data_IF_543376444762
#
_entry.id   IF_543376444762
#
_cell.length_a   1.000
_cell.length_b   1.000
_cell.length_c   1.000
_cell.angle_alpha   90.00
_cell.angle_beta   90.00
_cell.angle_gamma   90.00
#
_symmetry.space_group_name_H-M   'P 1'
#
loop_
_entity.id
_entity.type
_entity.pdbx_description
1 polymer ?
#
# COMPACT_ATOMS: atom_id res chain seq x y z
N UNK A 1 20.87 -21.34 -34.71
CA UNK A 1 20.33 -19.96 -35.06
C UNK A 1 21.14 -18.66 -34.03
N UNK A 2 21.68 -17.81 -34.78
CA UNK A 2 21.70 -16.50 -33.39
C UNK A 2 20.63 -15.71 -33.07
N UNK A 3 20.52 -15.21 -31.66
CA UNK A 3 20.20 -14.47 -31.09
C UNK A 3 19.75 -13.08 -32.11
N UNK A 4 20.87 -12.62 -32.89
CA UNK A 4 20.48 -11.36 -33.51
C UNK A 4 19.24 -11.87 -34.54
N UNK A 5 19.46 -13.13 -35.56
CA UNK A 5 18.15 -13.53 -36.31
C UNK A 5 16.96 -13.55 -35.83
N UNK A 6 17.13 -14.07 -34.74
CA UNK A 6 15.64 -14.60 -33.87
C UNK A 6 15.17 -13.25 -33.56
N UNK A 7 15.75 -12.30 -32.83
CA UNK A 7 15.20 -10.96 -32.61
C UNK A 7 14.99 -10.58 -34.01
N UNK A 8 15.68 -10.22 -35.11
CA UNK A 8 15.26 -9.79 -36.13
C UNK A 8 14.02 -10.50 -37.23
N UNK A 9 14.18 -11.32 -36.71
CA UNK A 9 12.61 -12.99 -37.37
C UNK A 9 11.48 -11.99 -36.43
N UNK A 10 11.36 -12.14 -35.14
CA UNK A 10 10.66 -11.67 -34.68
C UNK A 10 9.96 -10.30 -34.75
N UNK A 11 10.92 -9.22 -34.79
CA UNK A 11 10.62 -7.58 -34.95
C UNK A 11 10.46 -7.51 -36.65
N UNK A 12 10.46 -8.65 -37.55
CA UNK A 12 10.07 -8.17 -38.75
C UNK A 12 8.69 -7.89 -39.25
N UNK A 13 8.30 -6.43 -39.75
CA UNK A 13 7.01 -6.67 -39.95
C UNK A 13 6.44 -5.42 -38.51
N UNK A 14 6.91 -5.69 -37.39
CA UNK A 14 6.80 -4.62 -36.23
C UNK A 14 6.99 -3.22 -36.26
N UNK A 15 6.52 -2.05 -35.57
CA UNK A 15 7.31 -1.18 -34.66
C UNK A 15 8.45 -1.06 -34.27
N UNK A 16 8.49 -2.31 -33.75
CA UNK A 16 9.63 -2.44 -33.01
C UNK A 16 11.12 -2.43 -33.91
N UNK A 17 10.98 -3.06 -34.85
CA UNK A 17 11.93 -3.37 -35.71
C UNK A 17 12.77 -1.42 -35.46
N UNK A 18 12.34 -0.39 -35.50
CA UNK A 18 13.12 1.06 -36.30
C UNK A 18 14.00 1.09 -35.07
N UNK A 19 13.36 0.46 -33.54
CA UNK A 19 14.29 0.41 -32.41
C UNK A 19 15.81 -0.10 -32.34
N UNK A 20 15.77 -1.05 -32.70
CA UNK A 20 16.61 -2.10 -32.96
C UNK A 20 17.72 -1.70 -34.62
N UNK A 21 17.26 -0.68 -35.33
CA UNK A 21 17.69 -0.47 -37.01
C UNK A 21 19.33 0.45 -36.67
N UNK A 22 19.52 0.46 -35.35
CA UNK A 22 21.03 1.62 -35.18
C UNK A 22 21.87 -0.27 -35.13
N UNK A 23 21.42 -0.83 -34.19
CA UNK A 23 22.01 -2.15 -33.96
C UNK A 23 22.12 -3.43 -35.10
N UNK A 24 21.44 -3.37 -36.09
CA UNK A 24 21.60 -3.91 -37.48
C UNK A 24 22.57 -3.95 -37.80
N UNK A 25 23.53 -2.82 -38.00
CA UNK A 25 25.04 -2.85 -38.66
C UNK A 25 25.89 -3.54 -37.83
N UNK A 26 25.95 -3.95 -36.70
CA UNK A 26 26.77 -4.61 -35.99
C UNK A 26 26.61 -6.37 -36.02
N UNK A 27 25.59 -6.48 -36.43
CA UNK A 27 24.88 -7.91 -36.43
C UNK A 27 24.90 -8.29 -35.03
N UNK A 28 24.94 -7.74 -33.95
CA UNK A 28 25.15 -8.06 -32.80
C UNK A 28 23.88 -8.41 -31.58
N UNK A 29 23.54 -9.60 -31.26
CA UNK A 29 22.48 -9.50 -30.70
C UNK A 29 22.31 -9.40 -29.15
N UNK A 30 23.54 -9.30 -28.37
CA UNK A 30 23.27 -8.41 -27.44
C UNK A 30 22.89 -6.77 -27.35
N UNK A 31 23.58 -6.93 -28.03
CA UNK A 31 23.06 -5.44 -28.59
C UNK A 31 21.69 -4.79 -29.07
N UNK A 32 20.88 -5.40 -30.03
CA UNK A 32 19.84 -5.71 -30.35
C UNK A 32 18.82 -6.11 -29.13
N UNK A 33 19.74 -7.19 -27.73
CA UNK A 33 18.58 -7.30 -27.08
C UNK A 33 18.69 -6.12 -25.97
N UNK A 34 19.47 -5.31 -25.71
CA UNK A 34 19.61 -4.38 -24.62
C UNK A 34 19.20 -3.60 -25.67
N UNK A 35 19.13 -2.90 -26.73
CA UNK A 35 18.42 -1.81 -27.34
C UNK A 35 16.68 -2.31 -27.12
N UNK A 36 16.50 -3.44 -27.26
CA UNK A 36 14.77 -3.57 -27.33
C UNK A 36 14.60 -3.84 -25.80
N UNK A 37 15.36 -4.10 -24.87
CA UNK A 37 15.01 -3.96 -23.10
C UNK A 37 14.67 -2.66 -23.29
N UNK A 38 15.73 -1.97 -23.02
CA UNK A 38 16.09 -0.09 -23.11
C UNK A 38 14.50 0.29 -23.50
N UNK A 39 14.44 -0.12 -24.49
CA UNK A 39 12.85 0.56 -25.32
C UNK A 39 11.59 0.24 -24.39
N UNK A 40 11.66 -1.07 -24.18
CA UNK A 40 9.98 -1.57 -23.68
C UNK A 40 10.67 -1.21 -21.73
N UNK A 41 11.55 -1.25 -21.62
CA UNK A 41 12.01 -0.92 -20.22
C UNK A 41 11.61 0.80 -20.44
N UNK A 42 11.37 1.49 -21.15
CA UNK A 42 11.73 2.98 -21.22
C UNK A 42 10.32 3.98 -21.55
N UNK A 43 10.30 5.03 -21.24
CA UNK A 43 9.15 5.90 -21.15
C UNK A 43 8.06 5.73 -20.86
N UNK A 44 7.60 4.42 -21.22
CA UNK A 44 6.14 4.18 -20.69
C UNK A 44 5.86 3.71 -20.15
N UNK A 45 7.09 3.15 -19.35
CA UNK A 45 6.43 2.24 -17.64
C UNK A 45 7.86 2.92 -16.45
N UNK A 46 7.26 4.08 -16.19
CA UNK A 46 7.76 5.09 -14.91
C UNK A 46 7.26 3.80 -13.65
N UNK A 47 6.04 3.31 -14.12
CA UNK A 47 4.79 2.77 -13.09
C UNK A 47 6.11 1.33 -12.57
N UNK A 48 7.57 0.83 -13.87
CA UNK A 48 7.91 -0.40 -13.77
C UNK A 48 9.16 0.11 -13.30
N UNK A 49 9.78 1.64 -13.12
CA UNK A 49 10.95 2.07 -12.19
C UNK A 49 11.20 1.68 -10.84
N UNK A 50 11.31 0.63 -10.18
CA UNK A 50 11.12 0.75 -8.30
C UNK A 50 11.48 2.15 -7.91
N UNK A 51 12.80 2.77 -8.07
CA UNK A 51 13.01 3.75 -7.81
C UNK A 51 12.41 4.92 -8.02
N UNK A 52 11.51 5.18 -8.70
CA UNK A 52 10.37 5.95 -8.97
C UNK A 52 9.59 6.10 -8.05
N UNK A 53 8.86 4.60 -8.18
CA UNK A 53 7.90 4.44 -7.20
C UNK A 53 8.37 4.81 -5.35
N UNK A 54 9.58 4.58 -5.23
CA UNK A 54 10.15 5.08 -4.10
C UNK A 54 9.94 6.40 -3.86
N UNK A 55 10.80 7.23 -5.08
CA UNK A 55 11.15 8.72 -4.93
C UNK A 55 9.31 9.42 -4.93
N UNK A 56 8.51 9.08 -5.60
CA UNK A 56 6.73 9.67 -5.56
C UNK A 56 6.36 8.83 -3.98
N UNK A 57 6.51 7.86 -3.04
CA UNK A 57 6.56 7.41 -2.00
C UNK A 57 7.02 8.45 -0.95
N UNK A 58 8.17 8.75 -1.59
CA UNK A 58 9.19 9.20 -0.59
C UNK A 58 8.53 11.30 -0.70
N UNK A 59 8.36 11.64 -1.61
CA UNK A 59 7.15 12.97 -1.86
C UNK A 59 5.58 13.07 -1.52
N UNK A 60 5.08 11.88 -1.84
CA UNK A 60 3.92 12.25 -1.14
C UNK A 60 2.99 11.54 0.25
N UNK A 61 3.84 10.67 0.76
CA UNK A 61 3.55 10.21 1.79
C UNK A 61 3.84 10.78 3.36
N UNK A 62 2.57 11.28 3.82
CA UNK A 62 2.14 12.02 5.09
C UNK A 62 1.24 11.33 5.46
N UNK A 63 1.66 11.35 7.50
CA UNK A 63 0.54 10.73 8.12
C UNK A 63 -0.06 12.53 8.33
N UNK A 64 -1.10 12.62 8.39
CA UNK A 64 -1.86 13.80 8.79
C UNK A 64 -2.99 13.46 9.79
N UNK A 65 -3.94 11.99 9.52
CA UNK A 65 -5.03 11.77 10.70
C UNK A 65 -5.55 10.74 10.12
N UNK A 66 -5.63 9.79 11.26
CA UNK A 66 -6.40 8.89 10.99
C UNK A 66 -7.40 8.30 10.22
N UNK A 67 -8.24 9.59 9.83
CA UNK A 67 -9.40 9.18 8.67
C UNK A 67 -9.14 9.69 7.11
N UNK A 68 -7.71 10.42 7.03
CA UNK A 68 -6.98 9.71 5.95
C UNK A 68 -6.34 9.30 5.59
N UNK A 69 -5.49 8.19 6.53
CA UNK A 69 -4.95 7.06 6.32
C UNK A 69 -4.47 6.28 7.69
N UNK A 70 -4.71 5.06 7.54
CA UNK A 70 -4.33 4.39 9.08
C UNK A 70 -2.97 4.78 9.54
N UNK A 71 -2.67 4.79 10.34
CA UNK A 71 -0.88 4.58 11.04
C UNK A 71 -0.25 3.80 10.52
N UNK A 72 -1.18 2.62 10.31
CA UNK A 72 -0.86 1.26 10.28
C UNK A 72 -0.31 0.88 8.54
N UNK A 73 -0.97 1.36 7.96
CA UNK A 73 -1.21 2.06 6.22
C UNK A 73 0.41 2.71 6.30
N UNK A 74 0.53 3.33 6.80
CA UNK A 74 1.17 4.42 6.86
C UNK A 74 2.72 3.78 6.58
N UNK A 75 3.00 2.60 8.05
CA UNK A 75 3.92 2.57 7.93
C UNK A 75 4.21 1.21 7.55
N UNK A 76 3.21 0.74 6.94
CA UNK A 76 3.10 -0.33 5.55
C UNK A 76 3.82 0.25 4.30
N UNK A 77 3.79 1.43 4.08
CA UNK A 77 4.19 2.45 2.27
C UNK A 77 5.55 2.24 2.65
N UNK A 78 5.89 3.09 4.07
CA UNK A 78 7.13 3.29 4.45
C UNK A 78 8.26 1.94 4.03
N UNK A 79 8.07 0.90 4.91
CA UNK A 79 8.54 -0.55 4.49
C UNK A 79 8.78 -0.72 3.47
N UNK A 80 7.65 -0.75 2.48
CA UNK A 80 7.69 -1.03 0.73
C UNK A 80 8.86 0.49 0.37
N UNK A 81 8.48 1.36 0.85
CA UNK A 81 9.55 2.37 0.24
C UNK A 81 11.44 1.63 0.65
N UNK A 82 11.39 1.33 1.90
CA UNK A 82 12.96 0.93 2.25
C UNK A 82 13.31 -0.14 1.45
N UNK A 83 12.05 -1.13 1.08
CA UNK A 83 12.33 -2.58 0.62
C UNK A 83 13.26 -2.02 -0.54
N UNK A 84 12.52 -0.72 -1.54
CA UNK A 84 12.69 -0.90 -2.65
C UNK A 84 14.45 -0.44 -3.03
N UNK A 85 14.72 0.89 -1.84
CA UNK A 85 15.71 1.42 -1.55
C UNK A 85 16.74 -0.23 -1.50
N UNK A 86 16.61 -0.84 -0.71
CA UNK A 86 17.16 -1.32 -0.37
C UNK A 86 17.70 -2.79 -1.36
N UNK A 87 16.63 -3.02 -2.18
CA UNK A 87 17.16 -3.88 -3.86
C UNK A 87 17.93 -2.93 -4.69
N UNK A 88 17.36 -2.11 -4.40
CA UNK A 88 18.49 -0.83 -5.71
C UNK A 88 20.11 -0.54 -5.19
N UNK A 89 20.36 -1.19 -3.82
CA UNK A 89 21.67 -0.97 -3.26
C UNK A 89 21.28 0.46 -2.78
N UNK A 90 20.67 1.22 -2.63
CA UNK A 90 20.55 2.47 -1.78
C UNK A 90 20.16 2.43 -0.30
N UNK A 91 20.96 1.51 0.64
CA UNK A 91 20.05 0.92 1.92
C UNK A 91 19.84 1.91 2.74
N UNK A 92 18.71 2.94 3.30
CA UNK A 92 18.13 4.18 4.13
C UNK A 92 19.10 3.45 5.55
N UNK A 93 19.75 4.17 6.53
CA UNK A 93 20.33 3.90 7.65
C UNK A 93 19.34 3.74 8.66
N UNK A 94 19.38 3.21 9.85
CA UNK A 94 17.95 3.51 10.94
C UNK A 94 17.99 4.62 11.12
N UNK A 95 19.15 5.67 11.49
CA UNK A 95 18.63 7.04 11.47
C UNK A 95 18.04 7.61 10.55
N UNK A 96 18.46 7.68 9.27
CA UNK A 96 17.82 8.40 8.04
C UNK A 96 16.10 8.04 7.96
N UNK A 97 15.78 6.55 8.61
CA UNK A 97 14.63 5.92 8.54
C UNK A 97 13.68 6.77 9.92
N UNK A 98 14.65 6.71 10.83
CA UNK A 98 13.89 7.70 11.97
C UNK A 98 13.58 9.32 11.63
N UNK A 99 14.59 9.47 11.27
CA UNK A 99 14.41 11.05 10.68
C UNK A 99 13.30 11.40 9.35
N UNK A 100 13.22 10.96 8.47
CA UNK A 100 11.56 10.39 8.10
C UNK A 100 10.75 10.34 8.11
N UNK A 101 10.55 9.64 9.29
CA UNK A 101 9.38 9.49 10.30
C UNK A 101 9.04 10.07 10.69
N UNK A 102 9.62 10.98 11.47
CA UNK A 102 9.69 11.85 12.20
C UNK A 102 8.99 12.99 11.20
N UNK A 103 9.80 13.20 10.20
CA UNK A 103 9.40 14.39 9.22
C UNK A 103 8.11 14.13 8.43
N UNK A 104 7.52 12.94 7.98
CA UNK A 104 6.44 12.79 7.65
C UNK A 104 5.43 12.45 8.28
N UNK A 105 5.52 12.86 9.57
CA UNK A 105 3.89 12.83 10.43
C UNK A 105 4.13 14.01 10.81
N UNK A 106 2.66 14.45 10.09
CA UNK A 106 2.13 16.12 10.43
C UNK A 106 1.06 16.36 11.76
N UNK A 107 0.87 14.97 12.20
CA UNK A 107 -0.53 14.88 12.97
C UNK A 107 0.22 15.77 14.34
N UNK A 108 -0.93 17.25 14.89
CA UNK A 108 -0.19 18.04 15.84
C UNK A 108 -0.07 16.91 17.35
N UNK A 109 -1.12 15.88 17.47
CA UNK A 109 -1.27 15.26 18.92
C UNK A 109 -0.42 14.25 18.77
N UNK A 110 0.74 13.67 18.05
CA UNK A 110 1.75 12.77 17.91
C UNK A 110 2.76 13.84 17.86
N UNK A 111 2.99 15.15 18.33
CA UNK A 111 4.59 16.04 18.33
C UNK A 111 5.07 15.46 19.30
N UNK A 112 4.58 15.38 20.20
CA UNK A 112 5.31 15.46 21.93
C UNK A 112 5.18 13.88 22.27
N UNK A 113 4.79 12.81 21.38
CA UNK A 113 5.27 11.39 21.48
C UNK A 113 6.75 11.60 20.50
N UNK A 114 6.91 12.16 19.33
CA UNK A 114 8.16 12.23 18.86
C UNK A 114 8.99 13.31 19.29
N UNK A 115 9.13 14.01 20.09
CA UNK A 115 9.90 14.72 21.01
C UNK A 115 10.22 13.79 22.30
N UNK A 116 9.63 13.17 22.59
CA UNK A 116 10.65 12.27 23.37
C UNK A 116 11.15 11.17 22.62
N UNK A 117 10.77 10.58 21.82
CA UNK A 117 11.59 9.71 20.33
C UNK A 117 13.14 10.85 20.18
N UNK A 118 12.75 11.70 20.19
CA UNK A 118 14.26 12.56 19.83
C UNK A 118 15.21 12.76 20.38
N UNK A 119 14.65 12.62 21.63
CA UNK A 119 15.69 13.33 23.34
C UNK A 119 16.12 11.82 23.62
N UNK A 120 15.18 10.44 23.54
CA UNK A 120 15.45 9.60 23.58
C UNK A 120 17.06 9.04 22.34
N UNK A 121 16.66 9.50 21.09
CA UNK A 121 17.86 9.26 20.14
C UNK A 121 19.08 10.17 20.60
N UNK A 122 19.24 11.46 20.94
CA UNK A 122 20.21 11.97 21.12
C UNK A 122 20.91 11.72 22.86
N UNK A 123 19.44 10.57 23.74
CA UNK A 123 20.23 10.61 25.16
C UNK A 123 21.19 8.83 25.03
N UNK A 124 20.38 8.27 24.21
CA UNK A 124 20.50 6.57 24.42
C UNK A 124 20.95 5.96 23.02
N UNK A 125 21.56 6.82 22.09
CA UNK A 125 22.15 6.31 20.73
C UNK A 125 21.96 5.12 19.83
N UNK A 126 20.93 4.71 20.87
CA UNK A 126 20.68 3.02 20.14
C UNK A 126 19.04 2.76 19.67
N UNK A 127 18.07 3.94 19.57
CA UNK A 127 16.60 3.47 18.98
C UNK A 127 16.22 2.52 17.90
N UNK A 128 15.89 1.27 17.90
CA UNK A 128 15.30 1.35 16.54
C UNK A 128 14.34 2.05 15.71
N UNK A 129 14.26 1.91 14.67
CA UNK A 129 12.99 2.08 13.94
C UNK A 129 11.70 1.57 14.20
N UNK A 130 11.88 0.11 14.42
CA UNK A 130 10.60 -0.79 14.80
C UNK A 130 10.03 0.00 16.33
N UNK A 131 10.86 0.50 17.28
CA UNK A 131 10.90 0.67 18.88
C UNK A 131 9.98 2.22 18.64
N UNK A 132 10.35 2.80 17.75
CA UNK A 132 10.07 4.05 17.46
C UNK A 132 8.28 4.21 16.76
N UNK A 133 8.03 3.28 16.17
CA UNK A 133 7.14 2.59 15.34
C UNK A 133 6.09 2.36 16.50
N UNK A 134 6.58 1.16 17.44
CA UNK A 134 5.53 0.64 18.30
C UNK A 134 5.23 1.94 19.31
N UNK A 135 6.26 3.05 19.53
CA UNK A 135 5.96 3.98 20.81
C UNK A 135 4.75 4.92 20.16
N UNK A 136 4.78 5.38 18.86
CA UNK A 136 3.53 5.68 17.82
C UNK A 136 2.52 5.41 17.59
N UNK A 137 2.56 3.91 17.82
CA UNK A 137 1.67 3.17 17.45
C UNK A 137 0.47 3.08 18.82
N UNK A 138 1.61 3.04 20.11
CA UNK A 138 0.09 3.03 21.22
C UNK A 138 -0.55 4.44 21.14
N UNK A 139 0.85 5.68 20.80
CA UNK A 139 0.05 7.02 21.05
C UNK A 139 -0.90 7.41 20.30
N UNK A 140 -1.09 6.30 19.06
CA UNK A 140 -2.19 6.73 18.12
C UNK A 140 -3.09 5.79 18.31
N UNK A 141 -3.29 4.73 19.41
CA UNK A 141 -4.30 4.22 19.74
C UNK A 141 -4.86 4.95 21.48
N UNK A 142 -4.32 6.15 21.84
CA UNK A 142 -4.79 6.93 22.77
C UNK A 142 -5.72 8.04 22.07
N UNK A 143 -5.42 8.12 20.73
CA UNK A 143 -5.91 9.21 20.19
C UNK A 143 -7.60 9.27 20.07
N UNK A 144 -8.18 10.44 20.50
CA UNK A 144 -9.44 10.61 20.31
C UNK A 144 -10.12 9.69 19.41
N UNK A 145 -9.82 10.39 18.33
CA UNK A 145 -10.02 9.98 16.53
C UNK A 145 -10.15 8.54 16.42
N UNK A 146 -9.21 7.92 16.91
CA UNK A 146 -8.85 6.32 16.90
C UNK A 146 -9.97 5.44 17.41
N UNK A 147 -10.45 6.42 18.67
CA UNK A 147 -11.62 5.58 19.66
C UNK A 147 -12.63 5.84 19.17
N UNK A 148 -12.97 7.54 18.50
CA UNK A 148 -14.30 7.44 18.16
C UNK A 148 -14.48 6.84 17.00
N UNK A 149 -13.16 6.29 15.57
CA UNK A 149 -13.52 5.57 15.02
C UNK A 149 -14.36 3.40 14.97
N UNK A 150 -13.07 3.00 15.75
CA UNK A 150 -13.47 1.65 16.69
C UNK A 150 -14.87 1.85 17.29
N UNK A 151 -15.17 2.79 17.57
CA UNK A 151 -16.50 2.67 18.54
C UNK A 151 -17.90 2.28 17.62
N UNK A 152 -17.92 2.84 16.12
CA UNK A 152 -18.91 3.05 15.23
C UNK A 152 -19.15 1.56 14.86
N UNK A 153 -19.10 0.59 15.01
CA UNK A 153 -18.74 -1.16 14.29
C UNK A 153 -20.09 -1.19 14.32
N UNK A 154 -20.70 -0.99 15.47
CA UNK A 154 -22.10 -1.00 16.03
C UNK A 154 -23.08 -0.53 16.05
N UNK A 155 -23.63 -0.21 14.52
CA UNK A 155 -24.72 0.50 14.28
C UNK A 155 -25.81 0.42 13.06
N UNK A 156 -26.47 -1.60 13.46
CA UNK A 156 -27.33 -1.06 12.45
C UNK A 156 -28.82 -0.61 12.64
N UNK A 157 -28.60 0.91 12.73
CA UNK A 157 -30.10 1.39 12.28
C UNK A 157 -31.00 0.80 11.28
N UNK A 158 -31.67 0.12 11.28
CA UNK A 158 -32.82 -0.36 10.50
C UNK A 158 -33.57 0.53 10.33
N UNK A 159 -33.58 1.40 9.50
CA UNK A 159 -34.68 2.27 9.22
C UNK A 159 -35.66 1.85 8.43
N UNK A 160 -36.72 1.34 9.31
CA UNK A 160 -38.01 0.56 8.81
C UNK A 160 -38.40 2.09 7.82
N UNK A 161 -38.29 1.80 6.58
CA UNK A 161 -39.17 1.97 5.79
C UNK A 161 -40.48 1.24 5.63
N UNK A 162 -41.17 1.99 5.96
CA UNK A 162 -42.65 1.78 6.43
C UNK A 162 -43.51 0.43 5.15
N UNK A 163 -43.13 -0.59 4.79
CA UNK A 163 -43.77 -0.91 3.99
C UNK A 163 -44.49 -2.51 4.15
N UNK A 164 -46.00 -2.20 4.22
CA UNK A 164 -46.78 -3.23 4.19
C UNK A 164 -46.52 -3.61 3.48
N UNK A 165 -46.32 -5.37 4.09
CA UNK A 165 -45.91 -6.74 4.13
C UNK A 165 -45.74 -7.70 3.92
N UNK A 166 -45.91 -8.62 4.85
CA UNK A 166 -45.60 -9.57 5.38
C UNK A 166 -43.95 -10.37 5.37
N UNK A 167 -43.91 -10.52 6.48
CA UNK A 167 -43.20 -11.64 6.85
C UNK A 167 -42.36 -11.43 8.35
N UNK A 168 -43.28 -11.26 9.50
CA UNK A 168 -43.12 -11.50 10.76
C UNK A 168 -43.21 -12.78 11.45
N UNK A 169 -41.38 -13.61 12.07
CA UNK A 169 -41.91 -14.55 11.93
C UNK A 169 -43.14 -15.20 14.07
N UNK A 170 -42.97 -13.68 14.12
CA UNK A 170 -43.79 -13.41 15.58
C UNK A 170 -44.95 -13.21 15.26
N UNK A 171 -46.05 -14.18 16.30
CA UNK A 171 -47.21 -13.17 16.85
C UNK A 171 -47.44 -12.11 17.25
N UNK A 172 -48.46 -11.50 17.34
CA UNK A 172 -48.11 -9.87 18.69
C UNK A 172 -47.87 -10.38 20.01
N UNK A 173 -47.60 -11.66 20.52
CA UNK A 173 -47.73 -12.32 21.55
C UNK A 173 -46.05 -13.04 22.13
N UNK A 174 -45.35 -12.72 20.63
CA UNK A 174 -43.92 -13.04 21.15
C UNK A 174 -43.81 -14.75 20.77
N UNK A 175 -44.82 -15.41 20.18
CA UNK A 175 -44.84 -16.72 19.89
C UNK A 175 -44.45 -16.92 18.22
N UNK A 176 -43.81 -17.84 17.94
CA UNK A 176 -42.99 -17.91 16.39
C UNK A 176 -44.57 -18.92 16.02
N UNK A 177 -44.23 -18.32 14.69
CA UNK A 177 -45.58 -18.86 14.04
C UNK A 177 -45.17 -20.03 13.30
N UNK A 178 -45.39 -21.28 13.59
CA UNK A 178 -45.42 -22.60 13.28
C UNK A 178 -46.48 -23.01 12.12
N UNK A 179 -45.67 -23.76 10.70
CA UNK A 179 -46.56 -23.74 9.68
C UNK A 179 -46.64 -25.66 10.48
N UNK A 180 -47.72 -25.59 10.78
CA UNK A 180 -47.91 -27.56 11.25
C UNK A 180 -48.57 -28.11 9.69
N UNK A 181 -47.38 -28.86 9.29
CA UNK A 181 -47.68 -29.63 7.61
C UNK A 181 -48.67 -30.96 8.05
N UNK A 182 -50.05 -31.23 8.03
CA UNK A 182 -50.66 -32.30 8.71
C UNK A 182 -50.05 -33.46 7.37
N UNK A 183 -49.39 -34.33 6.70
CA UNK A 183 -48.96 -35.36 5.57
C UNK A 183 -47.78 -35.66 5.83
N UNK A 184 -46.99 -36.04 6.51
CA UNK A 184 -45.65 -36.75 5.98
C UNK A 184 -46.33 -38.04 6.14
N UNK A 185 -46.84 -38.75 5.04
CA UNK A 185 -46.58 -40.04 5.02
C UNK A 185 -45.17 -40.63 4.31
N UNK A 186 -45.12 -41.70 5.66
CA UNK A 186 -43.93 -42.66 5.45
C UNK A 186 -43.80 -43.35 4.19
#
# INVERSE_FOLDING_TARGET
MSVFNMIISFTTGQLSKDWIKSTVKYANGKRAMKAFQDHFSGEGNASRNPLSEADRLEDLLHYKEERAMSFKTFLTQCQKMYNILEIEGDAMSEEAKLRFLFQKIQYQDLHTAIQVLRTMLITNDSISYTQAANHLSTAVSELSEYLKKNRNISATTSSGHNSSGKSAIHNADGSIIIVHIPSWRT
#
